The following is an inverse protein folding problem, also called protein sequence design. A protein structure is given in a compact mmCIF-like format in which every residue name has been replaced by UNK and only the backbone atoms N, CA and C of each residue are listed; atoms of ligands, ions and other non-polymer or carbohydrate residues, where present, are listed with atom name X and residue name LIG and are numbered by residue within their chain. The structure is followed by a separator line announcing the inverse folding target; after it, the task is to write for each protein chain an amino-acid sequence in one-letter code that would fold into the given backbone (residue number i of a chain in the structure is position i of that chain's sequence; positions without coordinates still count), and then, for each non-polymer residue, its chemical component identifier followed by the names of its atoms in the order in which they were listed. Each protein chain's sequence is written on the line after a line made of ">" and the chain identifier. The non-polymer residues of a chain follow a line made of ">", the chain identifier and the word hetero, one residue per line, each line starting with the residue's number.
data_IF_853015158385
#
_entry.id   IF_853015158385
#
_cell.length_a   1.000
_cell.length_b   1.000
_cell.length_c   1.000
_cell.angle_alpha   90.00
_cell.angle_beta   90.00
_cell.angle_gamma   90.00
#
_symmetry.space_group_name_H-M   'P 1'
#
loop_
_entity.id
_entity.type
_entity.pdbx_description
1 polymer ?
#
# COMPACT_ATOMS: atom_id res chain seq x y z
N UNK A 1 24.63 40.12 22.34
CA UNK A 1 23.52 40.01 23.35
C UNK A 1 22.55 41.03 23.89
N UNK A 2 23.67 41.78 24.52
CA UNK A 2 23.06 42.63 25.34
C UNK A 2 22.59 44.35 24.74
N UNK A 3 22.88 44.36 23.89
CA UNK A 3 22.58 45.24 22.56
C UNK A 3 20.91 45.19 22.48
N UNK A 4 20.97 43.66 22.16
CA UNK A 4 19.48 43.25 21.05
C UNK A 4 18.39 43.42 22.27
N UNK A 5 18.68 42.78 23.80
CA UNK A 5 18.22 42.58 24.57
C UNK A 5 17.62 43.87 25.16
N UNK A 6 18.47 45.04 25.56
CA UNK A 6 17.67 46.40 25.80
C UNK A 6 16.85 46.39 24.92
N UNK A 7 17.52 46.68 23.11
CA UNK A 7 16.25 46.87 22.31
C UNK A 7 14.81 46.54 22.54
N UNK A 8 15.00 44.55 22.43
CA UNK A 8 13.64 44.51 22.82
C UNK A 8 13.15 45.03 23.97
N UNK A 9 13.39 45.10 24.75
CA UNK A 9 13.01 45.54 26.02
C UNK A 9 12.39 46.74 25.60
N UNK A 10 13.41 47.75 25.31
CA UNK A 10 12.47 49.01 24.79
C UNK A 10 11.30 48.96 23.79
N UNK A 11 11.25 48.34 22.93
CA UNK A 11 10.26 47.67 22.44
C UNK A 11 9.06 46.83 22.55
N UNK A 12 8.60 46.53 23.83
CA UNK A 12 7.90 45.59 23.74
C UNK A 12 6.68 45.71 23.38
N UNK A 13 6.06 46.42 22.33
CA UNK A 13 4.83 46.31 22.02
C UNK A 13 5.06 45.73 20.48
N UNK A 14 6.10 46.06 20.14
CA UNK A 14 6.61 45.97 18.33
C UNK A 14 7.31 44.15 18.77
N UNK A 15 8.45 43.85 19.69
CA UNK A 15 8.30 42.33 20.09
C UNK A 15 6.97 41.56 20.38
N UNK A 16 6.51 41.60 21.18
CA UNK A 16 4.96 41.39 21.30
C UNK A 16 4.12 40.99 20.25
N UNK A 17 3.77 42.00 19.62
CA UNK A 17 3.03 42.05 18.33
C UNK A 17 4.05 41.20 16.90
N UNK A 18 5.25 41.12 16.74
CA UNK A 18 5.74 40.38 16.24
C UNK A 18 5.94 38.97 16.63
N UNK A 19 5.98 38.64 18.05
CA UNK A 19 5.65 37.10 18.17
C UNK A 19 4.21 36.71 17.80
N UNK A 20 3.57 37.55 17.70
CA UNK A 20 2.09 37.01 17.63
C UNK A 20 1.81 36.91 16.04
N UNK A 21 2.57 37.57 15.36
CA UNK A 21 2.21 37.50 14.22
C UNK A 21 2.77 36.15 13.32
N UNK A 22 4.24 35.85 14.19
CA UNK A 22 4.73 34.66 14.00
C UNK A 22 3.96 33.38 13.83
N UNK A 23 3.59 33.27 15.26
CA UNK A 23 1.91 32.46 15.88
C UNK A 23 1.26 32.25 15.01
N UNK A 24 0.43 32.84 14.30
CA UNK A 24 -0.07 33.27 13.38
C UNK A 24 0.15 32.70 12.00
N UNK A 25 1.29 32.95 11.73
CA UNK A 25 1.88 32.59 10.44
C UNK A 25 2.28 31.02 10.23
N UNK A 26 2.49 30.56 11.68
CA UNK A 26 3.27 28.63 12.31
C UNK A 26 1.91 28.13 11.85
N UNK A 27 0.69 28.74 12.77
CA UNK A 27 -0.66 28.04 12.70
C UNK A 27 -0.96 27.68 11.14
N UNK A 28 -1.10 28.58 10.37
CA UNK A 28 -1.43 28.45 8.96
C UNK A 28 -0.07 27.75 8.19
N UNK A 29 1.03 27.98 8.25
CA UNK A 29 1.98 26.48 7.73
C UNK A 29 1.46 25.66 8.43
N UNK A 30 1.33 25.36 9.91
CA UNK A 30 0.90 23.79 9.97
C UNK A 30 -0.38 23.10 9.21
N UNK A 31 -1.37 24.05 9.15
CA UNK A 31 -2.18 23.62 8.25
C UNK A 31 -2.48 23.07 7.03
N UNK A 32 -1.18 23.68 6.78
CA UNK A 32 -0.55 23.25 4.86
C UNK A 32 0.33 21.92 5.35
N UNK A 33 0.70 21.62 6.60
CA UNK A 33 1.60 20.16 6.76
C UNK A 33 0.24 19.03 6.67
N UNK A 34 0.47 17.91 5.75
CA UNK A 34 -0.73 16.99 6.15
C UNK A 34 0.21 16.07 7.26
N UNK A 35 -0.99 15.82 8.31
CA UNK A 35 -0.50 14.48 9.24
C UNK A 35 -0.67 13.61 8.65
N UNK A 36 0.23 12.77 8.81
CA UNK A 36 0.36 11.20 8.65
C UNK A 36 1.01 10.65 9.52
N UNK A 37 0.21 9.31 10.18
CA UNK A 37 0.45 8.75 11.64
C UNK A 37 1.95 7.69 11.34
N UNK A 38 1.83 7.42 10.37
CA UNK A 38 2.96 6.38 9.49
C UNK A 38 3.25 6.92 8.36
N UNK A 39 4.32 7.92 8.39
CA UNK A 39 4.60 8.10 6.64
C UNK A 39 5.27 6.81 5.46
N UNK A 40 4.57 7.05 4.23
CA UNK A 40 5.02 5.57 3.58
C UNK A 40 6.61 5.67 3.20
N UNK A 41 7.44 5.12 3.61
CA UNK A 41 8.60 4.42 4.11
C UNK A 41 9.55 3.93 2.77
N UNK A 42 10.35 4.26 2.03
CA UNK A 42 10.39 3.43 0.67
C UNK A 42 11.36 2.18 1.65
N UNK A 43 10.89 1.30 2.22
CA UNK A 43 11.79 -0.07 2.97
C UNK A 43 12.35 -0.98 2.00
N UNK A 44 12.19 -0.37 0.47
CA UNK A 44 12.51 -1.11 -0.81
C UNK A 44 12.11 -2.48 -0.78
N UNK A 45 11.19 -2.77 -0.34
CA UNK A 45 10.16 -4.09 -0.70
C UNK A 45 8.83 -3.92 -1.15
N UNK A 46 8.08 -5.03 -1.31
CA UNK A 46 6.96 -4.82 -2.12
C UNK A 46 6.66 -6.64 -1.56
N UNK A 47 5.11 -6.30 -1.44
CA UNK A 47 4.40 -8.01 -1.39
C UNK A 47 3.46 -7.45 -2.50
N UNK A 48 3.48 -8.95 -3.33
CA UNK A 48 2.10 -8.96 -4.06
C UNK A 48 1.34 -10.57 -3.26
N UNK A 49 0.14 -9.92 -3.22
CA UNK A 49 -0.72 -11.25 -3.24
C UNK A 49 -1.69 -11.34 -4.21
N UNK A 50 -1.75 -12.50 -5.03
CA UNK A 50 -2.41 -13.04 -6.36
C UNK A 50 -3.71 -14.16 -5.57
N UNK A 51 -4.63 -14.15 -6.22
CA UNK A 51 -5.32 -15.18 -6.09
C UNK A 51 -5.78 -15.66 -6.79
N UNK A 52 -6.13 -17.06 -7.07
CA UNK A 52 -6.86 -17.64 -8.24
C UNK A 52 -7.99 -17.99 -8.03
N UNK A 53 -8.63 -18.58 -9.07
CA UNK A 53 -9.93 -19.06 -8.92
C UNK A 53 -10.13 -20.31 -7.98
N UNK A 54 -11.38 -20.28 -6.89
CA UNK A 54 -11.10 -21.37 -5.87
C UNK A 54 -11.01 -22.90 -6.84
N UNK A 55 -10.40 -23.35 -6.07
CA UNK A 55 -9.76 -25.13 -6.79
C UNK A 55 -8.94 -25.09 -7.85
N UNK A 56 -8.08 -24.54 -8.26
CA UNK A 56 -6.49 -24.33 -8.68
C UNK A 56 -5.72 -24.97 -8.11
N UNK A 57 -4.97 -25.91 -9.13
CA UNK A 57 -3.79 -27.01 -8.41
C UNK A 57 -2.42 -26.38 -8.17
N UNK A 58 -2.14 -26.63 -6.88
CA UNK A 58 -0.63 -25.91 -6.38
C UNK A 58 0.05 -26.07 -7.45
N UNK A 59 0.33 -27.13 -8.47
CA UNK A 59 1.60 -27.18 -9.16
C UNK A 59 1.20 -26.06 -10.48
N UNK A 60 -0.06 -26.00 -10.81
CA UNK A 60 -0.15 -24.58 -11.92
C UNK A 60 -0.15 -23.14 -11.33
N UNK A 61 -0.31 -22.69 -10.00
CA UNK A 61 -0.65 -21.73 -9.39
C UNK A 61 1.07 -21.86 -9.36
N UNK A 62 1.80 -22.58 -8.88
CA UNK A 62 3.16 -22.53 -9.13
C UNK A 62 3.74 -22.57 -10.63
N UNK A 63 3.46 -22.86 -11.26
CA UNK A 63 3.68 -22.55 -12.84
C UNK A 63 3.59 -20.55 -13.14
N UNK A 64 2.28 -20.28 -13.12
CA UNK A 64 2.29 -19.05 -13.31
C UNK A 64 3.31 -18.03 -12.09
N UNK A 65 3.32 -18.79 -11.10
CA UNK A 65 4.20 -17.78 -10.06
C UNK A 65 5.64 -17.51 -10.46
N UNK A 66 5.85 -19.05 -11.16
CA UNK A 66 7.48 -18.75 -11.78
C UNK A 66 7.52 -18.04 -13.27
N UNK A 67 6.52 -17.95 -13.97
CA UNK A 67 6.12 -16.98 -14.97
C UNK A 67 6.47 -15.67 -14.61
N UNK A 68 5.70 -15.38 -13.66
CA UNK A 68 5.62 -13.84 -13.73
C UNK A 68 6.88 -13.66 -12.81
N UNK A 69 7.40 -14.72 -11.77
CA UNK A 69 8.94 -14.12 -11.40
C UNK A 69 9.85 -14.03 -12.52
N UNK A 70 9.70 -14.93 -13.65
CA UNK A 70 11.05 -14.11 -14.56
C UNK A 70 10.58 -13.54 -15.15
N UNK A 71 9.34 -12.75 -15.50
CA UNK A 71 8.72 -11.78 -16.44
C UNK A 71 9.46 -10.34 -15.44
N UNK A 72 9.20 -10.13 -14.16
CA UNK A 72 9.54 -9.21 -13.39
C UNK A 72 11.07 -9.33 -12.92
N UNK A 73 11.82 -10.25 -12.83
CA UNK A 73 13.23 -10.32 -12.97
C UNK A 73 14.01 -9.57 -14.20
N UNK A 74 13.22 -9.93 -15.78
CA UNK A 74 14.09 -9.09 -16.60
C UNK A 74 13.23 -7.75 -17.06
N UNK A 75 11.93 -7.62 -16.34
CA UNK A 75 11.44 -6.09 -16.52
C UNK A 75 12.49 -5.29 -15.66
N UNK A 76 12.30 -5.63 -14.30
CA UNK A 76 13.20 -5.01 -13.38
C UNK A 76 14.68 -5.16 -12.98
N UNK A 77 15.38 -5.44 -14.05
CA UNK A 77 16.86 -6.23 -14.19
C UNK A 77 18.04 -4.87 -13.47
N UNK A 78 18.37 -4.79 -12.27
CA UNK A 78 19.23 -3.93 -11.77
C UNK A 78 18.55 -3.13 -10.72
N UNK A 79 17.31 -3.34 -10.49
CA UNK A 79 16.51 -2.64 -9.68
C UNK A 79 15.62 -3.84 -8.70
N UNK A 80 15.52 -5.14 -9.16
CA UNK A 80 14.67 -5.87 -8.42
C UNK A 80 16.09 -6.61 -7.41
N UNK A 81 16.23 -7.07 -6.61
CA UNK A 81 17.29 -7.73 -5.92
C UNK A 81 16.64 -9.26 -5.72
N UNK A 82 15.98 -9.41 -5.34
CA UNK A 82 15.23 -11.14 -4.51
C UNK A 82 13.59 -10.56 -5.13
N UNK A 83 12.90 -11.73 -6.05
CA UNK A 83 12.02 -12.37 -6.04
C UNK A 83 11.60 -13.35 -4.97
N UNK A 84 10.76 -13.89 -4.20
CA UNK A 84 10.74 -14.84 -3.42
C UNK A 84 8.98 -14.88 -3.69
N UNK A 85 8.15 -16.48 -4.06
CA UNK A 85 6.96 -16.54 -4.11
C UNK A 85 6.60 -18.21 -3.18
N UNK A 86 5.38 -17.85 -2.55
CA UNK A 86 4.52 -18.74 -1.82
C UNK A 86 3.51 -19.18 -2.62
N UNK A 87 3.76 -20.48 -2.75
CA UNK A 87 1.99 -20.75 -3.04
C UNK A 87 1.47 -22.22 -1.67
N UNK A 88 0.18 -21.60 -2.03
CA UNK A 88 -0.71 -22.34 -0.87
C UNK A 88 -0.10 -21.69 0.64
N UNK A 89 0.07 -22.75 1.48
CA UNK A 89 0.23 -22.20 3.00
C UNK A 89 1.15 -21.64 3.49
N UNK A 90 1.43 -20.92 4.31
CA UNK A 90 2.55 -21.29 5.60
C UNK A 90 2.54 -22.28 6.28
N UNK A 91 3.23 -22.85 7.01
CA UNK A 91 3.74 -24.46 8.05
C UNK A 91 2.24 -24.08 8.77
N UNK A 92 1.60 -25.03 9.06
CA UNK A 92 0.25 -25.28 10.11
C UNK A 92 0.87 -24.70 11.72
N UNK A 93 2.40 -24.98 11.82
CA UNK A 93 2.83 -24.90 13.09
C UNK A 93 2.85 -23.10 13.39
N UNK A 94 2.57 -22.29 12.55
CA UNK A 94 2.98 -20.80 12.83
C UNK A 94 1.22 -20.08 13.01
N UNK A 95 1.70 -19.96 14.26
CA UNK A 95 0.15 -18.64 14.44
C UNK A 95 -0.45 -17.72 13.83
N UNK A 96 0.66 -16.99 13.33
CA UNK A 96 0.70 -15.97 12.25
C UNK A 96 0.14 -16.33 10.86
N UNK A 97 0.30 -17.55 10.52
CA UNK A 97 0.23 -18.18 8.79
C UNK A 97 -1.41 -18.43 9.17
N UNK A 98 -1.84 -18.60 10.24
CA UNK A 98 -3.68 -18.40 10.50
C UNK A 98 -3.98 -17.40 10.45
N UNK A 99 -3.72 -16.31 10.32
CA UNK A 99 -4.31 -14.99 10.13
C UNK A 99 -3.91 -14.51 8.84
N UNK A 100 -3.53 -15.18 8.19
CA UNK A 100 -3.33 -15.17 6.45
C UNK A 100 -4.37 -15.96 5.74
N UNK A 101 -4.97 -15.40 4.50
CA UNK A 101 -6.01 -16.28 3.80
C UNK A 101 -4.79 -17.33 3.02
N UNK A 102 -5.60 -18.77 3.17
CA UNK A 102 -4.79 -20.06 3.34
C UNK A 102 -5.62 -20.67 2.01
N UNK A 103 -4.71 -20.91 1.06
CA UNK A 103 -5.07 -22.11 -0.10
C UNK A 103 -4.84 -22.06 -1.39
N UNK A 104 -4.75 -23.08 -1.86
CA UNK A 104 -3.17 -23.77 -3.10
C UNK A 104 -3.72 -22.74 -4.16
N UNK A 105 -4.92 -22.04 -4.06
CA UNK A 105 -5.06 -20.80 -5.42
C UNK A 105 -4.39 -19.37 -4.51
N UNK A 106 -3.81 -19.56 -3.61
CA UNK A 106 -3.40 -18.05 -3.33
C UNK A 106 -1.33 -17.98 -3.50
N UNK A 107 -1.03 -16.67 -3.97
CA UNK A 107 0.07 -16.53 -4.04
C UNK A 107 0.17 -15.78 -3.58
N UNK A 108 1.58 -16.06 -2.92
CA UNK A 108 2.12 -14.24 -2.30
C UNK A 108 3.70 -14.61 -2.39
N UNK A 109 3.74 -12.86 -3.15
CA UNK A 109 5.48 -12.58 -3.48
C UNK A 109 6.10 -11.37 -2.38
N UNK A 110 7.16 -11.87 -2.48
CA UNK A 110 7.73 -10.92 -1.41
C UNK A 110 8.98 -10.38 -2.42
N UNK A 111 9.30 -9.18 -2.32
CA UNK A 111 10.12 -8.45 -3.65
C UNK A 111 10.78 -7.60 -3.10
N UNK A 112 12.22 -8.10 -3.17
CA UNK A 112 13.17 -6.85 -2.77
C UNK A 112 13.73 -6.47 -3.53
N UNK A 113 13.96 -4.73 -3.76
CA UNK A 113 14.85 -4.15 -4.47
C UNK A 113 15.76 -3.50 -3.88
N UNK A 114 16.36 -2.77 -4.69
CA UNK A 114 17.61 -1.51 -4.32
C UNK A 114 17.24 -0.74 -3.79
N UNK A 115 18.16 -0.43 -2.94
CA UNK A 115 18.03 0.86 -2.08
C UNK A 115 17.34 2.03 -2.67
N UNK A 116 16.75 2.88 -2.31
CA UNK A 116 16.70 4.42 -2.58
C UNK A 116 17.48 5.43 -3.19
N UNK A 117 18.57 5.20 -2.65
CA UNK A 117 19.54 5.95 -3.31
C UNK A 117 20.47 5.23 -4.52
N UNK A 118 20.32 3.79 -4.89
CA UNK A 118 21.30 2.88 -6.33
C UNK A 118 20.01 2.86 -6.83
N UNK A 119 18.75 3.34 -7.14
CA UNK A 119 18.13 3.37 -8.41
C UNK A 119 17.18 4.64 -8.76
N UNK A 120 17.13 4.96 -10.35
CA UNK A 120 16.49 5.73 -10.70
C UNK A 120 15.26 5.69 -10.67
N UNK A 121 14.05 5.23 -9.97
CA UNK A 121 12.67 4.99 -9.99
C UNK A 121 12.16 4.42 -9.17
N UNK A 122 10.87 5.07 -8.10
CA UNK A 122 10.21 5.21 -6.92
C UNK A 122 9.93 3.99 -6.87
N UNK A 123 9.67 3.23 -5.28
CA UNK A 123 9.04 2.53 -5.01
C UNK A 123 7.31 2.30 -5.49
N UNK A 124 6.66 3.25 -5.77
CA UNK A 124 5.36 3.84 -6.14
C UNK A 124 5.19 3.62 -7.32
N UNK A 125 6.35 3.97 -8.38
CA UNK A 125 6.15 3.85 -9.68
C UNK A 125 6.58 2.26 -10.30
N UNK A 126 7.30 1.34 -9.10
CA UNK A 126 7.19 0.14 -9.53
C UNK A 126 6.06 -0.60 -8.97
N UNK A 127 5.63 -0.18 -8.03
CA UNK A 127 4.33 -0.81 -7.46
C UNK A 127 3.07 -0.40 -8.72
N UNK A 128 3.23 0.89 -9.07
CA UNK A 128 1.92 1.04 -10.28
C UNK A 128 1.76 0.48 -11.36
N UNK A 129 3.17 0.42 -11.69
CA UNK A 129 3.46 -0.72 -12.99
C UNK A 129 3.41 -2.11 -12.66
N UNK A 130 3.57 -2.61 -11.90
CA UNK A 130 3.44 -3.80 -11.09
C UNK A 130 1.55 -4.15 -11.28
N UNK A 131 0.85 -3.02 -10.95
CA UNK A 131 -0.56 -3.34 -11.07
C UNK A 131 -1.35 -3.40 -12.41
N UNK A 132 -0.56 -2.37 -13.48
CA UNK A 132 -0.88 -2.24 -14.60
C UNK A 132 -0.46 -3.45 -15.03
N UNK A 133 0.59 -4.43 -14.79
CA UNK A 133 0.64 -5.74 -15.69
C UNK A 133 -0.25 -6.43 -15.27
N UNK A 134 -0.60 -6.61 -13.72
CA UNK A 134 -1.45 -7.73 -13.32
C UNK A 134 -2.70 -7.67 -13.49
N UNK A 135 -3.80 -6.39 -14.24
CA UNK A 135 -4.75 -6.05 -15.15
C UNK A 135 -4.98 -6.77 -15.86
N UNK A 136 -3.45 -7.28 -17.02
CA UNK A 136 -3.92 -8.07 -18.05
C UNK A 136 -4.21 -9.09 -18.12
N UNK A 137 -3.50 -9.58 -16.56
CA UNK A 137 -4.13 -11.30 -16.52
C UNK A 137 -5.55 -11.34 -16.06
N UNK A 138 -6.46 -11.69 -16.98
CA UNK A 138 -8.34 -12.30 -15.96
C UNK A 138 -8.28 -13.13 -15.15
N UNK A 139 -6.71 -13.76 -15.26
CA UNK A 139 -7.29 -14.85 -14.45
C UNK A 139 -7.24 -14.84 -13.04
N UNK A 140 -6.18 -13.71 -12.64
CA UNK A 140 -6.74 -13.58 -11.04
C UNK A 140 -7.98 -12.70 -10.68
N UNK A 141 -8.56 -13.67 -9.34
CA UNK A 141 -9.56 -13.07 -8.88
C UNK A 141 -9.47 -12.21 -8.45
N UNK A 142 -8.31 -11.81 -7.31
CA UNK A 142 -7.62 -10.71 -6.84
C UNK A 142 -6.09 -10.30 -6.92
N UNK A 143 -5.98 -9.24 -7.20
CA UNK A 143 -4.45 -9.22 -6.96
C UNK A 143 -4.44 -7.71 -6.31
N UNK A 144 -3.41 -7.92 -5.15
CA UNK A 144 -3.30 -6.79 -4.46
C UNK A 144 -1.68 -6.88 -4.27
N UNK A 145 -1.08 -4.93 -4.29
CA UNK A 145 0.37 -4.66 -4.38
C UNK A 145 0.52 -4.36 -3.25
N UNK A 146 1.06 -4.54 -2.14
CA UNK A 146 1.67 -3.48 -1.17
C UNK A 146 2.77 -3.10 -1.24
N UNK A 147 2.97 -1.74 -0.39
CA UNK A 147 3.92 -1.09 -0.57
C UNK A 147 4.70 -1.54 1.26
N UNK A 148 5.96 -1.48 1.10
CA UNK A 148 6.82 -1.87 2.49
C UNK A 148 6.70 -3.51 2.75
N UNK A 149 6.49 -4.37 2.33
CA UNK A 149 6.56 -6.03 2.22
C UNK A 149 6.13 -6.38 3.22
N UNK A 150 4.71 -5.82 3.70
CA UNK A 150 4.32 -6.46 5.25
C UNK A 150 2.24 -6.93 4.88
N UNK A 151 2.39 -8.12 4.78
CA UNK A 151 1.17 -8.65 4.91
C UNK A 151 0.23 -8.44 6.03
N UNK A 152 0.57 -7.59 7.43
CA UNK A 152 0.41 -7.79 8.82
C UNK A 152 -0.56 -6.70 8.88
N UNK A 153 -1.04 -6.30 8.00
CA UNK A 153 -2.52 -5.21 7.97
C UNK A 153 -1.74 -3.63 8.35
N UNK A 154 -0.39 -3.81 8.85
CA UNK A 154 0.36 -2.53 9.31
C UNK A 154 1.36 -1.70 8.15
N UNK A 155 0.95 -2.17 6.99
CA UNK A 155 1.02 -1.07 5.89
C UNK A 155 1.18 0.26 6.12
N UNK A 156 1.82 1.02 5.39
CA UNK A 156 1.62 2.74 5.43
C UNK A 156 0.70 3.28 4.41
N UNK A 157 0.01 1.70 4.02
CA UNK A 157 -1.26 2.39 2.68
C UNK A 157 -2.46 2.60 3.68
N UNK A 158 -2.69 4.00 3.44
CA UNK A 158 -4.42 4.07 3.81
C UNK A 158 -5.09 3.39 3.53
N UNK A 159 -5.70 2.31 4.41
CA UNK A 159 -7.25 1.55 4.00
C UNK A 159 -8.70 2.46 4.73
N UNK A 160 -9.02 1.93 3.72
CA UNK A 160 -10.75 2.33 4.26
C UNK A 160 -11.55 1.39 4.27
N UNK A 161 -12.19 0.77 5.01
CA UNK A 161 -13.04 -0.52 4.99
C UNK A 161 -14.41 0.30 5.23
N UNK A 162 -15.19 -0.60 4.39
CA UNK A 162 -16.50 -0.16 3.89
C UNK A 162 -17.28 -1.35 4.87
N UNK A 163 -18.28 -1.65 5.37
CA UNK A 163 -19.15 -2.49 5.51
C UNK A 163 -20.57 -2.17 5.37
N UNK A 164 -21.08 -2.90 4.23
CA UNK A 164 -22.34 -3.24 3.67
C UNK A 164 -22.97 -4.21 4.33
N UNK A 165 -24.15 -4.16 5.41
CA UNK A 165 -25.28 -4.74 5.79
C UNK A 165 -26.38 -4.72 5.19
N UNK A 166 -26.91 -6.11 5.31
CA UNK A 166 -28.33 -6.33 4.10
C UNK A 166 -29.05 -7.59 4.68
N UNK A 167 -30.40 -7.63 4.67
CA UNK A 167 -31.27 -8.77 4.94
C UNK A 167 -31.00 -10.07 3.60
N UNK A 168 -30.87 -9.49 2.52
CA UNK A 168 -30.72 -10.59 1.01
C UNK A 168 -28.98 -10.41 0.91
N UNK A 169 -28.51 -11.70 0.80
CA UNK A 169 -26.98 -11.53 0.33
C UNK A 169 -26.70 -11.05 -1.76
N UNK A 170 -28.13 -11.24 -2.07
CA UNK A 170 -27.66 -10.57 -3.20
C UNK A 170 -27.92 -9.45 -3.75
N UNK A 171 -28.90 -9.16 -2.59
CA UNK A 171 -28.72 -6.94 -3.04
C UNK A 171 -27.60 -6.47 -2.07
N UNK A 172 -26.93 -7.13 -1.22
CA UNK A 172 -26.00 -6.51 -0.64
C UNK A 172 -24.45 -6.62 -1.73
N UNK A 173 -24.59 -7.96 -2.14
CA UNK A 173 -23.38 -8.47 -3.52
C UNK A 173 -23.81 -7.24 -4.53
N UNK A 174 -24.64 -7.09 -4.59
CA UNK A 174 -25.10 -5.48 -6.06
C UNK A 174 -25.00 -4.61 -5.70
N UNK A 175 -25.00 -3.92 -4.73
CA UNK A 175 -24.88 -2.76 -3.53
C UNK A 175 -22.84 -2.83 -3.78
N UNK A 176 -22.14 -4.02 -3.05
CA UNK A 176 -20.90 -3.89 -3.04
C UNK A 176 -20.45 -3.74 -4.16
N UNK A 177 -20.58 -4.57 -5.15
CA UNK A 177 -20.26 -4.16 -6.83
C UNK A 177 -20.48 -2.61 -7.41
N UNK A 178 -21.77 -2.15 -7.29
CA UNK A 178 -22.08 -1.07 -7.35
C UNK A 178 -20.56 0.06 -6.53
N UNK A 179 -20.53 0.17 -5.71
CA UNK A 179 -19.96 0.90 -4.73
C UNK A 179 -18.41 0.72 -5.17
N UNK A 180 -17.90 -0.16 -5.34
CA UNK A 180 -16.48 -1.19 -5.96
C UNK A 180 -16.59 0.02 -7.24
N UNK A 181 -17.39 0.07 -8.00
CA UNK A 181 -17.46 0.99 -9.61
C UNK A 181 -16.92 2.26 -9.48
N UNK A 182 -18.21 2.57 -7.93
CA UNK A 182 -18.13 3.76 -8.21
C UNK A 182 -17.01 4.36 -7.04
N UNK A 183 -15.99 4.30 -5.99
CA UNK A 183 -15.31 4.00 -5.43
C UNK A 183 -14.01 3.99 -6.77
N UNK A 184 -13.86 3.57 -7.27
CA UNK A 184 -12.42 3.07 -8.31
C UNK A 184 -12.57 4.78 -9.36
N UNK A 185 -14.03 5.49 -8.97
CA UNK A 185 -13.65 6.48 -10.19
C UNK A 185 -13.16 7.37 -9.11
N UNK A 186 -12.87 7.63 -7.91
CA UNK A 186 -12.11 8.16 -6.43
C UNK A 186 -10.73 8.60 -6.84
N UNK A 187 -10.59 9.79 -6.90
CA UNK A 187 -8.97 10.52 -7.27
C UNK A 187 -8.36 10.14 -5.98
N UNK A 188 -7.87 9.07 -6.01
CA UNK A 188 -6.58 8.95 -4.63
C UNK A 188 -6.98 7.35 -4.66
N UNK A 189 -8.10 6.63 -5.11
CA UNK A 189 -8.17 5.10 -4.66
C UNK A 189 -7.40 4.18 -6.16
N UNK A 190 -6.37 3.78 -5.46
CA UNK A 190 -5.85 2.43 -6.17
C UNK A 190 -6.25 1.41 -6.53
N UNK A 191 -6.40 0.79 -5.57
CA UNK A 191 -7.51 -0.26 -5.07
C UNK A 191 -8.59 -0.96 -4.61
N UNK A 192 -9.56 -1.25 -4.96
CA UNK A 192 -11.13 -1.66 -4.11
C UNK A 192 -11.02 -3.05 -4.11
N UNK A 193 -11.24 -3.80 -3.47
CA UNK A 193 -11.39 -5.39 -2.87
C UNK A 193 -12.83 -5.62 -1.95
N UNK A 194 -13.95 -6.79 -2.46
CA UNK A 194 -14.79 -7.11 -1.60
C UNK A 194 -14.22 -7.96 -1.46
N UNK A 195 -14.21 -8.31 0.33
CA UNK A 195 -13.65 -9.15 0.91
C UNK A 195 -14.68 -10.85 0.80
N UNK A 196 -15.50 -10.73 -0.08
CA UNK A 196 -16.39 -11.93 -0.58
C UNK A 196 -15.96 -12.51 -1.91
N UNK A 197 -15.50 -13.63 -1.82
CA UNK A 197 -15.18 -14.17 -2.97
C UNK A 197 -16.12 -15.34 -3.27
N UNK A 198 -16.66 -14.98 -4.96
CA UNK A 198 -17.92 -16.28 -4.78
C UNK A 198 -17.28 -17.67 -5.22
#
# INVERSE_FOLDING_TARGET
>A
YARMLNWAVRHRPIVIFGCIVFFVVSLFCAKSIGTEFFPAQDNARIAVQLELPIGTRKELAQEVSEKLTNQWLNKYKGVMTVCNYTVGQADSDNTWASMQDNGSHIISFNISLVDPGDRDISLEQVCDEMREDLKKYPEFSKAQVILGGSNTGMSAQASADFEVYGYSMEETDSVAARLKRELLNVKGVSEVNISRSD
#
